data_IF_186113765790
#
_entry.id   IF_186113765790
#
_cell.length_a   1.000
_cell.length_b   1.000
_cell.length_c   1.000
_cell.angle_alpha   90.00
_cell.angle_beta   90.00
_cell.angle_gamma   90.00
#
_symmetry.space_group_name_H-M   'P 1'
#
loop_
_entity.id
_entity.type
_entity.pdbx_description
1 polymer ?
#
# COMPACT_ATOMS: atom_id res chain seq x y z
N UNK A 1 -8.25 4.41 11.24
CA UNK A 1 -8.46 4.31 9.69
C UNK A 1 -7.85 3.20 9.31
N UNK A 2 -8.92 2.76 8.31
CA UNK A 2 -8.36 0.89 8.52
C UNK A 2 -7.62 1.07 6.92
N UNK A 3 -7.12 -0.15 6.33
CA UNK A 3 -6.56 -0.38 5.44
C UNK A 3 -7.88 -0.18 4.41
N UNK A 4 -9.01 -1.05 4.34
CA UNK A 4 -9.25 -0.61 3.33
C UNK A 4 -10.19 0.49 2.72
N UNK A 5 -10.26 1.35 4.03
CA UNK A 5 -10.58 2.94 3.70
C UNK A 5 -9.47 3.60 2.36
N UNK A 6 -8.23 3.37 2.54
CA UNK A 6 -7.16 3.78 1.59
C UNK A 6 -7.47 3.15 0.55
N UNK A 7 -6.89 4.47 -0.83
CA UNK A 7 -7.09 4.30 -2.05
C UNK A 7 -5.83 4.39 -2.83
N UNK A 8 -5.24 3.61 -3.72
CA UNK A 8 -4.34 3.88 -4.70
C UNK A 8 -4.70 5.43 -5.22
N UNK A 9 -3.38 5.97 -5.36
CA UNK A 9 -3.34 7.00 -6.33
C UNK A 9 -3.39 6.51 -7.98
N UNK A 10 -4.23 7.35 -8.42
CA UNK A 10 -4.64 7.53 -10.07
C UNK A 10 -3.31 7.75 -10.83
N UNK A 11 -2.31 8.34 -10.40
CA UNK A 11 -1.03 8.91 -10.75
C UNK A 11 0.37 7.65 -10.38
N UNK A 12 0.14 7.01 -9.49
CA UNK A 12 0.75 6.35 -9.56
C UNK A 12 1.64 5.78 -10.56
N UNK A 13 2.95 5.85 -11.33
CA UNK A 13 3.91 5.66 -12.17
C UNK A 13 4.13 4.46 -12.56
N UNK A 14 4.07 3.56 -11.28
CA UNK A 14 4.29 1.84 -11.39
C UNK A 14 3.82 0.77 -11.74
N UNK A 15 3.30 0.11 -12.64
CA UNK A 15 2.71 -1.49 -12.64
C UNK A 15 4.08 -2.14 -11.82
N UNK A 16 3.17 -3.08 -11.48
CA UNK A 16 3.56 -4.45 -10.32
C UNK A 16 2.79 -5.49 -11.40
N UNK A 17 4.04 -6.47 -11.06
CA UNK A 17 3.52 -7.77 -11.96
C UNK A 17 3.06 -8.86 -11.00
N UNK A 18 2.16 -9.85 -11.32
CA UNK A 18 1.39 -10.75 -10.26
C UNK A 18 2.58 -11.52 -9.30
N UNK A 19 3.75 -12.02 -9.83
CA UNK A 19 5.00 -12.87 -9.32
C UNK A 19 5.54 -11.80 -8.28
N UNK A 20 5.80 -10.41 -8.64
CA UNK A 20 6.25 -9.19 -7.71
C UNK A 20 5.34 -9.03 -6.60
N UNK A 21 4.04 -9.09 -7.04
CA UNK A 21 2.69 -8.60 -6.01
C UNK A 21 2.70 -9.58 -4.56
N UNK A 22 2.98 -11.11 -5.67
CA UNK A 22 3.40 -12.51 -4.50
C UNK A 22 4.26 -12.57 -3.69
N UNK A 23 5.14 -11.45 -4.15
CA UNK A 23 6.65 -11.97 -3.01
C UNK A 23 6.53 -10.66 -1.93
N UNK A 24 5.67 -9.56 -2.71
CA UNK A 24 5.70 -8.62 -1.79
C UNK A 24 4.80 -8.79 -0.70
N UNK A 25 3.65 -9.61 -1.20
CA UNK A 25 2.64 -10.06 0.37
C UNK A 25 3.19 -11.34 1.05
N UNK A 26 3.95 -12.35 0.51
CA UNK A 26 5.38 -12.90 1.61
C UNK A 26 5.80 -12.26 2.23
N UNK A 27 6.33 -11.49 2.01
CA UNK A 27 7.39 -10.57 2.66
C UNK A 27 6.42 -9.97 3.99
N UNK A 28 5.57 -9.07 3.82
CA UNK A 28 4.63 -8.65 4.90
C UNK A 28 3.86 -9.77 5.84
N UNK A 29 3.85 -11.00 5.48
CA UNK A 29 3.24 -11.70 6.11
C UNK A 29 4.67 -12.21 6.96
N UNK A 30 5.48 -12.39 6.63
CA UNK A 30 7.11 -13.14 7.27
C UNK A 30 7.61 -11.64 7.70
N UNK A 31 7.35 -10.93 7.83
CA UNK A 31 7.85 -9.41 8.74
C UNK A 31 6.55 -8.44 8.85
N UNK A 32 6.07 -8.39 10.43
CA UNK A 32 5.01 -7.72 10.78
C UNK A 32 5.99 -6.42 11.38
N UNK A 33 6.93 -6.33 11.14
CA UNK A 33 7.60 -5.06 11.12
C UNK A 33 7.96 -4.51 9.91
N UNK A 34 7.65 -4.49 9.15
CA UNK A 34 8.08 -4.25 7.89
C UNK A 34 7.55 -3.00 7.76
N UNK A 35 6.14 -2.81 7.84
CA UNK A 35 5.42 -1.57 7.66
C UNK A 35 5.62 -0.70 8.71
N UNK A 36 6.31 -0.99 9.30
CA UNK A 36 6.76 -0.11 10.86
C UNK A 36 7.81 0.92 9.61
N UNK A 37 8.99 0.12 9.35
CA UNK A 37 10.36 0.83 8.95
C UNK A 37 9.47 0.98 7.95
N UNK A 38 8.85 0.91 7.02
CA UNK A 38 8.41 1.73 5.53
C UNK A 38 7.25 1.73 5.78
N UNK A 39 6.76 2.70 6.16
CA UNK A 39 4.95 3.64 6.31
C UNK A 39 4.92 3.83 4.60
N UNK A 40 2.88 4.27 4.85
CA UNK A 40 2.33 4.38 3.74
C UNK A 40 2.81 6.04 3.88
N UNK A 41 2.24 6.67 3.04
CA UNK A 41 2.74 8.10 3.03
C UNK A 41 1.02 8.48 2.26
N UNK A 42 -0.35 9.04 2.99
CA UNK A 42 -1.08 8.95 2.70
C UNK A 42 -1.67 10.48 2.88
N UNK A 43 -2.11 11.08 1.89
CA UNK A 43 -2.95 11.95 1.55
C UNK A 43 -4.05 12.45 2.78
N UNK A 44 -3.50 13.87 3.89
CA UNK A 44 -4.53 14.08 4.49
C UNK A 44 -5.68 15.90 3.94
N UNK A 45 -4.65 16.36 3.60
CA UNK A 45 -5.37 17.02 2.59
C UNK A 45 -7.17 17.48 2.81
N UNK A 46 -7.95 18.43 2.64
CA UNK A 46 -9.53 18.05 2.62
C UNK A 46 -9.48 18.20 1.12
N UNK A 47 -10.67 16.43 0.68
CA UNK A 47 -10.87 16.86 -0.19
C UNK A 47 -10.09 15.48 -1.03
N UNK A 48 -9.03 15.48 -0.75
CA UNK A 48 -8.14 14.22 -1.09
C UNK A 48 -7.39 13.33 -0.04
N UNK A 49 -8.64 13.15 1.14
CA UNK A 49 -8.13 12.61 2.33
C UNK A 49 -7.76 10.65 1.22
N UNK A 50 -6.99 10.28 1.91
CA UNK A 50 -6.99 8.74 2.35
C UNK A 50 -6.66 7.83 0.61
N UNK A 51 -5.73 9.14 -0.01
CA UNK A 51 -5.33 8.80 -1.14
C UNK A 51 -3.42 8.70 -1.09
N UNK A 52 -3.01 6.91 -1.29
CA UNK A 52 -2.05 6.52 -0.75
C UNK A 52 -0.67 7.45 -2.28
N UNK A 53 -0.14 8.39 -1.37
CA UNK A 53 1.41 9.60 -2.46
C UNK A 53 2.35 8.33 -2.51
N UNK A 54 3.10 7.55 -1.52
CA UNK A 54 3.84 6.54 -1.65
C UNK A 54 4.02 5.33 -0.69
N UNK A 55 4.04 4.15 -1.63
CA UNK A 55 3.76 2.89 -0.79
C UNK A 55 2.12 1.94 -1.77
N UNK A 56 2.16 3.03 -3.16
CA UNK A 56 0.86 2.09 -3.31
C UNK A 56 0.74 0.71 -3.66
N UNK A 57 2.23 -0.03 -4.37
CA UNK A 57 2.36 -1.32 -4.24
C UNK A 57 2.00 -1.98 -2.53
N UNK A 58 2.37 -1.61 -1.48
CA UNK A 58 2.16 -2.17 -0.38
C UNK A 58 0.91 -1.89 0.55
N UNK A 59 -0.07 -0.74 -0.03
CA UNK A 59 -1.25 -1.31 -0.12
C UNK A 59 -2.20 -2.04 -0.21
N UNK A 60 -1.49 -2.24 -1.78
CA UNK A 60 -2.39 -2.96 -3.15
C UNK A 60 -1.94 -4.80 -2.24
N UNK A 61 -0.59 -5.08 -2.07
CA UNK A 61 -0.39 -6.43 -1.14
C UNK A 61 -1.23 -6.31 0.23
N UNK A 62 -1.30 -5.35 0.89
CA UNK A 62 -1.99 -5.48 2.26
C UNK A 62 -3.39 -5.65 2.47
N UNK A 63 -4.17 -4.91 1.19
CA UNK A 63 -5.48 -5.25 0.75
C UNK A 63 -5.85 -6.72 0.41
N UNK A 64 -5.28 -7.24 -0.90
CA UNK A 64 -5.37 -8.38 -1.05
C UNK A 64 -4.78 -9.79 0.27
N UNK A 65 -4.35 -9.27 1.23
CA UNK A 65 -3.84 -10.83 2.30
C UNK A 65 -5.39 -10.47 3.52
N UNK A 66 -6.16 -9.34 3.17
CA UNK A 66 -7.37 -9.19 4.54
C UNK A 66 -6.46 -8.02 5.33
#
# INVERSE_FOLDING_TARGET
MRVADLRLSDRNPRTISTGRLENLKRSLEQDRAFLDARPLLVNSYPGRENVVIAGNMRLRAAQALG
#
